data_IF_715062136804
#
_entry.id   IF_715062136804
#
_cell.length_a   1.000
_cell.length_b   1.000
_cell.length_c   1.000
_cell.angle_alpha   90.00
_cell.angle_beta   90.00
_cell.angle_gamma   90.00
#
_symmetry.space_group_name_H-M   'P 1'
#
loop_
_entity.id
_entity.type
_entity.pdbx_description
1 polymer ?
#
# COMPACT_ATOMS: atom_id res chain seq x y z
N UNK A 1 -29.99 11.03 42.36
CA UNK A 1 -29.69 9.91 41.20
C UNK A 1 -29.43 10.91 39.55
N UNK A 2 -30.04 12.26 39.50
CA UNK A 2 -29.57 12.61 38.28
C UNK A 2 -28.08 13.01 38.26
N UNK A 3 -27.70 13.19 39.38
CA UNK A 3 -26.21 13.90 39.88
C UNK A 3 -25.22 12.63 39.55
N UNK A 4 -25.71 11.11 39.89
CA UNK A 4 -24.71 10.19 39.59
C UNK A 4 -24.65 10.09 37.88
N UNK A 5 -26.01 10.33 37.46
CA UNK A 5 -25.72 9.99 35.84
C UNK A 5 -24.60 11.04 35.44
N UNK A 6 -24.54 12.00 35.47
CA UNK A 6 -24.20 13.21 35.18
C UNK A 6 -22.31 12.95 35.08
N UNK A 7 -22.41 12.57 36.60
CA UNK A 7 -20.61 12.36 37.10
C UNK A 7 -19.97 10.83 35.91
N UNK A 8 -20.79 9.99 36.02
CA UNK A 8 -20.53 8.64 35.12
C UNK A 8 -20.35 9.11 33.27
N UNK A 9 -21.14 10.32 32.73
CA UNK A 9 -20.76 10.57 31.32
C UNK A 9 -19.79 11.51 31.36
N UNK A 10 -19.42 11.96 32.28
CA UNK A 10 -18.37 12.69 32.55
C UNK A 10 -17.05 12.08 32.22
N UNK A 11 -16.84 10.85 33.25
CA UNK A 11 -16.54 9.99 33.38
C UNK A 11 -16.02 9.06 32.38
N UNK A 12 -17.25 8.89 31.81
CA UNK A 12 -16.94 7.95 30.24
C UNK A 12 -16.48 8.74 28.83
N UNK A 13 -17.08 9.84 28.99
CA UNK A 13 -16.75 10.98 28.15
C UNK A 13 -15.08 10.94 28.58
N UNK A 14 -14.39 11.26 29.57
CA UNK A 14 -12.96 11.59 29.65
C UNK A 14 -11.89 10.66 29.62
N UNK A 15 -13.03 9.22 29.69
CA UNK A 15 -11.77 7.86 29.49
C UNK A 15 -11.66 7.23 27.78
N UNK A 16 -12.99 7.62 27.22
CA UNK A 16 -12.53 7.78 25.77
C UNK A 16 -12.04 8.26 25.23
N UNK A 17 -12.09 9.79 25.81
CA UNK A 17 -11.04 10.83 24.80
C UNK A 17 -9.44 10.75 25.19
N UNK A 18 -9.03 9.96 26.39
CA UNK A 18 -8.21 9.73 26.85
C UNK A 18 -7.40 8.11 26.85
N UNK A 19 -7.98 6.96 26.67
CA UNK A 19 -7.61 6.25 26.40
C UNK A 19 -7.16 5.95 24.92
N UNK A 20 -6.98 6.74 23.56
CA UNK A 20 -6.22 6.90 22.26
C UNK A 20 -5.10 7.47 22.80
N UNK A 21 -5.41 8.42 24.11
CA UNK A 21 -4.00 8.82 23.96
C UNK A 21 -2.83 8.31 25.12
N UNK A 22 -3.23 7.68 25.22
CA UNK A 22 -2.50 6.44 26.44
C UNK A 22 -2.30 5.09 25.98
N UNK A 23 -3.17 4.58 24.79
CA UNK A 23 -2.42 3.36 24.07
C UNK A 23 -1.31 3.46 23.60
N UNK A 24 -0.25 2.87 23.90
CA UNK A 24 0.96 2.34 23.31
C UNK A 24 0.61 1.95 22.37
N UNK A 25 1.79 2.57 21.31
CA UNK A 25 2.01 2.73 19.73
C UNK A 25 1.68 1.08 19.52
N UNK A 26 0.42 0.94 19.32
CA UNK A 26 -0.19 -0.26 18.60
C UNK A 26 0.19 0.17 17.07
N UNK A 27 0.59 -0.95 15.84
CA UNK A 27 1.72 -0.42 14.99
C UNK A 27 1.14 1.23 14.33
N UNK A 28 1.41 2.01 14.57
CA UNK A 28 0.65 3.68 14.19
C UNK A 28 -0.03 3.68 13.00
N UNK A 29 -1.38 3.43 13.35
CA UNK A 29 -2.22 4.26 12.04
C UNK A 29 -0.91 5.32 11.80
N UNK A 30 -0.55 4.95 10.75
CA UNK A 30 0.61 6.06 9.93
C UNK A 30 0.14 7.21 9.60
N UNK A 31 0.36 7.95 10.60
CA UNK A 31 -0.22 9.40 9.95
C UNK A 31 -0.05 9.48 9.06
N UNK A 32 -1.35 9.73 8.28
CA UNK A 32 -1.51 9.09 6.82
C UNK A 32 -0.47 9.56 6.22
N UNK A 33 0.09 8.71 5.43
CA UNK A 33 1.57 9.54 4.62
C UNK A 33 0.67 10.68 3.74
N UNK A 34 0.54 11.55 3.55
CA UNK A 34 0.07 12.11 2.19
C UNK A 34 0.84 11.65 1.35
N UNK A 35 0.06 10.32 1.13
CA UNK A 35 0.31 9.26 -0.13
C UNK A 35 -0.32 10.24 -1.58
N UNK A 36 0.75 10.88 -2.08
CA UNK A 36 0.80 11.69 -3.38
C UNK A 36 1.54 10.25 -4.04
N UNK A 37 0.76 9.34 -4.22
CA UNK A 37 0.65 8.18 -5.16
C UNK A 37 0.74 8.95 -5.74
N UNK A 38 1.67 8.92 -6.86
CA UNK A 38 1.67 8.98 -8.16
C UNK A 38 0.62 9.34 -9.19
N UNK A 39 -0.11 8.49 -9.07
CA UNK A 39 -1.49 8.17 -9.20
C UNK A 39 -2.88 9.14 -9.28
N UNK A 40 -2.73 9.07 -7.64
CA UNK A 40 -3.19 10.34 -7.12
C UNK A 40 -3.27 11.46 -7.66
N UNK A 41 -2.07 12.19 -7.76
CA UNK A 41 -1.47 13.73 -8.00
C UNK A 41 -1.93 13.75 -9.85
N UNK A 42 -1.77 12.31 -10.41
CA UNK A 42 -1.94 12.53 -11.89
C UNK A 42 -3.51 12.92 -12.32
N UNK A 43 -4.20 11.61 -11.05
CA UNK A 43 -6.18 12.29 -11.27
C UNK A 43 -6.31 13.53 -10.79
N UNK A 44 -5.52 14.14 -9.89
CA UNK A 44 -6.05 15.70 -9.11
C UNK A 44 -5.79 16.42 -10.42
N UNK A 45 -4.78 16.71 -11.09
CA UNK A 45 -4.16 17.06 -12.66
C UNK A 45 -5.23 17.29 -13.36
N UNK A 46 -5.41 15.93 -13.98
CA UNK A 46 -7.09 15.60 -14.45
C UNK A 46 -8.26 16.34 -14.48
N UNK A 47 -8.61 16.31 -12.98
CA UNK A 47 -9.70 16.95 -12.83
C UNK A 47 -9.62 18.59 -12.89
N UNK A 48 -8.64 18.84 -12.63
CA UNK A 48 -8.61 20.55 -12.76
C UNK A 48 -8.06 21.01 -14.44
N UNK A 49 -8.03 20.14 -15.08
CA UNK A 49 -7.98 20.53 -16.42
C UNK A 49 -9.28 20.19 -17.19
N UNK A 50 -10.07 19.39 -16.53
CA UNK A 50 -11.64 18.86 -17.14
C UNK A 50 -12.90 20.47 -16.68
N UNK A 51 -12.03 20.92 -15.05
CA UNK A 51 -12.90 22.27 -14.68
C UNK A 51 -12.29 23.33 -15.29
N UNK A 52 -11.10 23.19 -15.86
CA UNK A 52 -10.77 24.46 -17.00
C UNK A 52 -11.81 24.10 -18.14
N UNK A 53 -12.13 23.44 -18.95
CA UNK A 53 -12.39 23.35 -19.71
C UNK A 53 -14.02 23.12 -19.55
N UNK A 54 -14.61 22.98 -18.76
CA UNK A 54 -15.88 23.22 -18.13
C UNK A 54 -15.98 24.76 -18.31
N UNK A 55 -15.41 25.72 -17.59
CA UNK A 55 -15.29 26.93 -17.56
C UNK A 55 -14.84 27.43 -18.86
N UNK A 56 -14.18 27.26 -19.80
CA UNK A 56 -13.70 27.88 -21.02
C UNK A 56 -15.22 27.68 -21.86
N UNK A 57 -15.88 26.46 -21.73
CA UNK A 57 -17.23 26.43 -22.16
C UNK A 57 -18.08 26.90 -21.65
N UNK A 58 -18.39 27.87 -20.80
CA UNK A 58 -18.83 28.75 -20.00
C UNK A 58 -18.43 30.00 -20.41
N UNK A 59 -17.39 30.52 -20.76
CA UNK A 59 -16.65 31.81 -21.19
C UNK A 59 -17.30 31.85 -22.62
N UNK A 60 -16.98 30.84 -23.28
CA UNK A 60 -17.24 31.04 -25.15
C UNK A 60 -18.65 31.40 -25.27
N UNK A 61 -19.37 30.50 -23.97
CA UNK A 61 -21.20 30.32 -24.19
C UNK A 61 -21.17 32.47 -23.40
N UNK A 62 -20.86 32.65 -22.57
CA UNK A 62 -20.62 33.94 -22.20
C UNK A 62 -20.61 35.02 -23.53
N UNK A 63 -19.86 34.83 -24.19
CA UNK A 63 -19.54 35.51 -25.27
C UNK A 63 -18.15 36.30 -24.87
N UNK A 64 -17.32 35.84 -23.65
CA UNK A 64 -15.95 36.68 -23.70
C UNK A 64 -14.89 36.23 -24.44
N UNK A 65 -14.88 35.19 -24.69
CA UNK A 65 -13.92 34.10 -25.85
C UNK A 65 -14.02 34.39 -27.04
N UNK A 66 -13.01 34.51 -28.66
CA UNK A 66 -13.41 33.97 -29.89
C UNK A 66 -13.74 33.05 -29.90
N UNK A 67 -14.47 32.14 -31.33
CA UNK A 67 -13.98 31.44 -31.70
C UNK A 67 -13.22 30.75 -32.04
N UNK A 68 -12.19 31.24 -32.67
CA UNK A 68 -10.60 31.09 -32.75
C UNK A 68 -9.80 30.83 -31.52
N UNK A 69 -10.04 31.27 -30.47
CA UNK A 69 -9.45 31.15 -29.22
C UNK A 69 -9.57 29.86 -28.83
N UNK A 70 -11.29 29.72 -28.44
CA UNK A 70 -11.71 29.00 -28.03
C UNK A 70 -11.69 27.49 -28.14
N UNK A 71 -11.44 27.59 -29.74
CA UNK A 71 -11.13 25.80 -30.11
C UNK A 71 -9.29 25.78 -30.33
N UNK A 72 -8.57 26.53 -30.48
CA UNK A 72 -7.61 26.16 -29.52
C UNK A 72 -6.88 25.99 -27.97
N UNK A 73 -7.50 26.52 -27.63
CA UNK A 73 -7.56 26.42 -26.06
C UNK A 73 -8.22 25.10 -25.33
N UNK A 74 -9.47 24.84 -26.63
CA UNK A 74 -10.27 23.29 -26.06
C UNK A 74 -9.31 22.36 -26.20
N UNK A 75 -8.43 22.48 -28.27
CA UNK A 75 -7.55 21.24 -28.35
C UNK A 75 -6.70 20.76 -27.24
N UNK A 76 -6.38 22.45 -26.85
CA UNK A 76 -4.86 21.94 -25.82
C UNK A 76 -5.26 21.40 -24.39
N UNK A 77 -6.50 21.40 -24.16
CA UNK A 77 -6.78 20.83 -22.75
C UNK A 77 -7.55 19.86 -23.38
N UNK A 78 -8.07 18.95 -24.04
CA UNK A 78 -8.35 18.11 -24.50
C UNK A 78 -7.13 17.20 -24.68
N UNK A 79 -5.88 17.55 -25.12
CA UNK A 79 -4.85 17.07 -25.37
C UNK A 79 -3.85 16.67 -24.16
N UNK A 80 -3.88 17.72 -23.90
CA UNK A 80 -3.18 17.00 -21.86
C UNK A 80 -4.04 16.50 -21.10
N UNK A 81 -5.40 16.68 -21.32
CA UNK A 81 -6.36 15.48 -20.29
C UNK A 81 -6.39 14.25 -20.33
N UNK A 82 -6.03 14.35 -22.35
CA UNK A 82 -6.01 12.73 -22.89
C UNK A 82 -4.39 11.95 -22.09
N UNK A 83 -3.31 13.13 -22.21
CA UNK A 83 -1.61 12.41 -21.62
C UNK A 83 -2.11 12.24 -19.87
N UNK A 84 -2.67 12.75 -19.00
CA UNK A 84 -2.87 12.64 -18.13
C UNK A 84 -3.71 11.36 -17.83
N UNK A 85 -4.62 11.29 -19.01
CA UNK A 85 -5.63 10.18 -18.46
C UNK A 85 -4.28 8.79 -19.08
N UNK A 86 -4.10 8.36 -19.99
CA UNK A 86 -2.71 8.08 -20.49
C UNK A 86 -1.72 7.32 -19.32
N UNK A 87 -1.38 8.50 -18.73
CA UNK A 87 -0.55 7.72 -17.66
C UNK A 87 -1.12 7.58 -16.31
N UNK A 88 -2.50 8.06 -16.28
CA UNK A 88 -2.69 7.39 -14.84
C UNK A 88 -3.18 5.89 -15.32
N UNK A 89 -3.20 5.11 -16.39
CA UNK A 89 -3.91 3.81 -16.68
C UNK A 89 -2.44 2.86 -16.28
N UNK A 90 -1.12 3.60 -17.31
CA UNK A 90 -0.25 3.40 -17.00
C UNK A 90 0.19 2.68 -15.40
N UNK A 91 0.34 4.33 -14.54
CA UNK A 91 0.47 3.98 -13.50
C UNK A 91 -0.24 3.09 -12.39
N UNK A 92 -1.45 2.68 -12.64
CA UNK A 92 -2.58 1.37 -12.60
C UNK A 92 -2.26 0.42 -12.52
N UNK A 93 -1.64 0.45 -14.17
CA UNK A 93 -1.05 -1.05 -14.44
C UNK A 93 0.26 -1.82 -14.13
N UNK A 94 0.59 -0.30 -13.65
CA UNK A 94 1.83 -0.77 -12.87
C UNK A 94 2.03 -1.47 -11.51
N UNK A 95 1.11 -0.66 -10.88
CA UNK A 95 0.63 -1.11 -9.58
C UNK A 95 -0.03 -2.45 -9.75
N UNK A 96 -0.44 -2.66 -10.33
CA UNK A 96 -1.22 -3.95 -10.77
C UNK A 96 -0.43 -5.22 -10.32
N UNK A 97 0.82 -5.14 -11.47
CA UNK A 97 1.40 -5.74 -11.77
C UNK A 97 2.68 -6.13 -10.16
N UNK A 98 2.99 -5.02 -9.58
CA UNK A 98 3.62 -5.24 -8.77
C UNK A 98 3.02 -6.10 -7.42
N UNK A 99 1.39 -5.95 -7.50
CA UNK A 99 0.39 -6.49 -6.46
C UNK A 99 0.35 -7.92 -6.83
N UNK A 100 0.54 -8.29 -8.29
CA UNK A 100 0.45 -9.70 -9.12
C UNK A 100 1.67 -10.46 -8.43
N UNK A 101 3.34 -9.98 -8.72
CA UNK A 101 4.47 -10.33 -8.22
C UNK A 101 4.27 -10.49 -6.69
N UNK A 102 4.52 -9.49 -6.29
CA UNK A 102 3.98 -9.60 -4.36
C UNK A 102 3.19 -10.95 -3.85
N UNK A 103 1.94 -11.34 -4.40
CA UNK A 103 1.30 -12.59 -4.44
C UNK A 103 1.80 -14.03 -4.98
N UNK A 104 2.69 -13.88 -5.98
CA UNK A 104 3.34 -14.61 -6.33
C UNK A 104 4.12 -15.38 -5.26
N UNK A 105 5.08 -14.18 -5.27
CA UNK A 105 6.05 -14.22 -4.19
C UNK A 105 5.69 -14.81 -2.40
N UNK A 106 4.69 -14.24 -2.42
CA UNK A 106 3.92 -14.64 -0.96
C UNK A 106 4.04 -16.42 -0.90
N UNK A 107 2.94 -16.75 -2.25
CA UNK A 107 2.79 -18.29 -2.26
C UNK A 107 3.89 -19.42 -2.60
N UNK A 108 4.79 -18.79 -3.00
CA UNK A 108 6.22 -19.30 -3.50
C UNK A 108 7.09 -19.67 -1.86
N UNK A 109 7.58 -18.15 -0.72
CA UNK A 109 7.12 -18.53 0.29
C UNK A 109 6.66 -19.52 1.23
N UNK A 110 5.64 -19.34 1.15
CA UNK A 110 4.68 -20.64 2.14
C UNK A 110 4.54 -21.65 1.40
N UNK A 111 4.85 -21.93 -0.03
CA UNK A 111 5.15 -23.15 -0.13
C UNK A 111 6.61 -24.05 0.10
N UNK A 112 7.80 -22.95 -0.04
CA UNK A 112 8.78 -23.50 0.64
C UNK A 112 8.65 -23.86 2.18
N UNK A 113 8.28 -22.69 2.73
CA UNK A 113 7.87 -23.10 4.18
C UNK A 113 6.91 -24.55 4.59
N UNK A 114 6.10 -24.80 4.11
CA UNK A 114 5.71 -26.51 4.04
C UNK A 114 6.74 -27.36 3.61
N UNK A 115 7.61 -27.25 2.81
CA UNK A 115 8.40 -28.06 2.28
C UNK A 115 9.51 -28.69 3.01
N UNK A 116 9.99 -27.36 4.45
CA UNK A 116 11.05 -27.69 4.74
C UNK A 116 10.42 -28.52 5.86
N UNK A 117 10.72 -30.26 5.81
CA UNK A 117 10.25 -31.44 6.78
C UNK A 117 11.82 -31.27 7.88
N UNK A 118 11.28 -31.18 8.65
CA UNK A 118 11.49 -31.10 10.80
C UNK A 118 12.99 -32.31 10.95
N UNK A 119 13.40 -32.51 11.95
CA UNK A 119 14.53 -31.25 12.69
C UNK A 119 15.87 -32.26 12.19
N UNK A 120 16.88 -31.31 11.81
CA UNK A 120 17.84 -31.77 11.75
C UNK A 120 19.07 -32.79 12.85
N UNK A 121 18.26 -33.89 13.33
CA UNK A 121 18.83 -34.85 14.05
C UNK A 121 20.81 -34.98 14.10
N UNK A 122 21.56 -34.49 14.50
CA UNK A 122 23.22 -35.35 14.68
C UNK A 122 22.74 -36.78 14.80
N UNK A 123 23.34 -37.43 13.86
CA UNK A 123 23.45 -39.17 14.31
C UNK A 123 24.68 -39.59 14.56
N UNK A 124 25.23 -38.37 15.08
CA UNK A 124 26.60 -38.84 16.05
C UNK A 124 26.37 -38.20 17.90
N UNK A 125 26.03 -37.39 17.74
CA UNK A 125 25.30 -36.73 19.16
C UNK A 125 24.13 -36.82 19.59
N UNK A 126 23.27 -37.06 18.69
CA UNK A 126 21.98 -37.06 18.97
C UNK A 126 21.07 -35.51 19.26
N UNK A 127 21.99 -34.12 18.52
CA UNK A 127 21.64 -33.02 18.91
C UNK A 127 20.53 -32.64 17.61
N UNK A 128 19.30 -32.05 18.30
CA UNK A 128 18.04 -31.71 17.26
C UNK A 128 18.62 -30.00 16.71
N UNK A 129 18.86 -29.77 15.55
CA UNK A 129 19.82 -28.73 14.79
C UNK A 129 18.35 -27.66 14.33
N UNK A 130 17.72 -26.77 15.00
CA UNK A 130 16.25 -26.14 15.39
C UNK A 130 16.41 -25.30 13.49
N UNK A 131 17.70 -25.39 12.79
CA UNK A 131 17.53 -24.56 11.44
C UNK A 131 18.19 -25.99 10.49
N UNK A 132 18.09 -25.71 9.33
CA UNK A 132 18.76 -26.55 7.95
C UNK A 132 19.91 -25.82 7.61
N UNK A 133 21.10 -25.91 8.81
CA UNK A 133 22.21 -26.11 9.07
C UNK A 133 23.23 -27.05 8.21
N UNK A 134 24.40 -26.77 8.00
CA UNK A 134 25.52 -28.03 7.16
C UNK A 134 26.12 -28.17 8.17
N UNK A 135 26.68 -28.33 9.45
CA UNK A 135 27.19 -28.75 10.23
C UNK A 135 26.56 -28.54 11.99
N UNK A 136 26.26 -29.35 12.46
CA UNK A 136 25.88 -29.79 13.97
C UNK A 136 26.63 -28.80 14.94
N UNK A 137 25.32 -27.49 15.47
CA UNK A 137 25.44 -26.48 16.46
C UNK A 137 26.06 -27.24 17.75
N UNK A 138 26.26 -28.26 18.01
CA UNK A 138 26.75 -29.18 19.40
C UNK A 138 28.31 -29.76 19.00
N UNK A 139 28.28 -30.80 18.09
CA UNK A 139 29.85 -31.32 17.76
C UNK A 139 30.47 -30.98 16.93
N UNK A 140 29.88 -30.31 15.59
CA UNK A 140 30.84 -29.40 14.44
C UNK A 140 30.31 -30.76 13.48
N UNK A 141 30.30 -31.98 13.69
CA UNK A 141 29.77 -32.89 12.70
C UNK A 141 29.30 -32.30 11.09
N UNK A 142 29.41 -32.97 10.01
CA UNK A 142 28.70 -32.27 8.87
C UNK A 142 27.66 -33.55 9.20
N UNK A 143 26.31 -32.63 8.54
CA UNK A 143 25.02 -33.27 8.59
C UNK A 143 24.91 -33.32 6.73
N UNK A 144 23.92 -34.80 6.52
CA UNK A 144 23.76 -35.04 5.15
C UNK A 144 23.06 -34.16 4.54
N UNK A 145 23.74 -33.46 3.54
CA UNK A 145 22.37 -32.37 3.03
C UNK A 145 21.51 -33.45 1.80
N UNK A 146 20.34 -33.29 2.60
CA UNK A 146 19.40 -33.73 1.54
C UNK A 146 19.73 -33.32 -0.01
N UNK A 147 20.21 -33.57 -0.90
CA UNK A 147 20.34 -33.25 -2.23
C UNK A 147 18.69 -32.47 -2.51
N UNK A 148 18.76 -31.61 -2.93
CA UNK A 148 17.88 -30.89 -3.55
C UNK A 148 18.20 -31.63 -5.29
N UNK A 149 16.85 -32.75 -5.23
CA UNK A 149 16.31 -33.09 -6.89
C UNK A 149 16.01 -31.44 -7.38
N UNK A 150 16.99 -31.52 -8.35
CA UNK A 150 16.95 -30.48 -9.47
C UNK A 150 15.15 -30.96 -10.61
#
# INVERSE_FOLDING_TARGET
MVLGIAILLVIGLAVFTITPLLAPEGPAEEALPIDVTPLTDLKRRRMVVYENLQDLDFEYKAGKVSEEDYKALRENHLAEAAQLMLASQEQEALTEHDLTIEKQVAERRAQRKSQHPDPYVCAECGFENPLPVKFCGNCGKELARRSRRK
#
